data_IF_860265157941
#
_entry.id   IF_860265157941
#
_cell.length_a   1.000
_cell.length_b   1.000
_cell.length_c   1.000
_cell.angle_alpha   90.00
_cell.angle_beta   90.00
_cell.angle_gamma   90.00
#
_symmetry.space_group_name_H-M   'P 1'
#
loop_
_entity.id
_entity.type
_entity.pdbx_description
1 polymer ?
#
# COMPACT_ATOMS: atom_id res chain seq x y z
N UNK A 1 -44.87 31.56 -41.27
CA UNK A 1 -44.95 31.45 -39.88
C UNK A 1 -43.57 29.97 -39.51
N UNK A 2 -42.23 29.90 -39.50
CA UNK A 2 -41.21 28.92 -39.72
C UNK A 2 -41.09 28.51 -37.97
N UNK A 3 -41.54 27.47 -37.98
CA UNK A 3 -41.60 26.99 -36.44
C UNK A 3 -40.11 25.75 -36.67
N UNK A 4 -39.02 26.69 -35.79
CA UNK A 4 -37.96 26.11 -35.85
C UNK A 4 -38.27 24.92 -34.48
N UNK A 5 -38.50 23.47 -35.01
CA UNK A 5 -38.44 22.35 -34.01
C UNK A 5 -36.70 21.86 -33.34
N UNK A 6 -36.97 22.77 -31.91
CA UNK A 6 -35.36 22.00 -31.66
C UNK A 6 -35.77 20.45 -31.17
N UNK A 7 -34.60 19.37 -31.99
CA UNK A 7 -35.26 18.14 -31.73
C UNK A 7 -33.99 18.10 -31.23
N UNK A 8 -33.35 18.63 -30.00
CA UNK A 8 -32.41 18.60 -29.17
C UNK A 8 -32.55 18.52 -27.71
N UNK A 9 -33.22 17.84 -27.20
CA UNK A 9 -33.93 17.46 -25.89
C UNK A 9 -32.33 17.23 -24.71
N UNK A 10 -31.52 16.49 -24.97
CA UNK A 10 -30.29 16.08 -24.12
C UNK A 10 -28.91 15.87 -25.44
N UNK A 11 -27.78 15.96 -24.53
CA UNK A 11 -26.67 16.17 -25.37
C UNK A 11 -25.92 14.76 -25.54
N UNK A 12 -26.88 13.54 -25.19
CA UNK A 12 -26.95 12.37 -25.60
C UNK A 12 -27.90 11.72 -26.46
N UNK A 13 -29.27 12.84 -26.87
CA UNK A 13 -29.91 12.52 -28.10
C UNK A 13 -29.56 12.81 -29.24
N UNK A 14 -28.53 11.36 -29.81
CA UNK A 14 -27.98 11.38 -31.04
C UNK A 14 -29.13 10.10 -31.33
N UNK A 15 -30.13 11.25 -32.35
CA UNK A 15 -30.80 10.46 -33.05
C UNK A 15 -30.05 9.39 -34.16
N UNK A 16 -29.75 8.46 -33.87
CA UNK A 16 -29.25 7.47 -35.07
C UNK A 16 -31.13 6.85 -35.24
N UNK A 17 -31.66 7.62 -35.79
CA UNK A 17 -32.85 7.24 -36.48
C UNK A 17 -32.57 6.89 -37.97
N UNK A 18 -32.58 5.76 -37.74
CA UNK A 18 -32.99 4.72 -39.00
C UNK A 18 -34.26 5.00 -39.61
N UNK A 19 -34.30 5.25 -40.97
CA UNK A 19 -35.73 5.50 -41.37
C UNK A 19 -36.82 4.27 -41.43
N UNK A 20 -37.98 4.76 -40.42
CA UNK A 20 -38.77 3.63 -40.19
C UNK A 20 -40.12 3.75 -39.47
N UNK A 21 -40.47 4.64 -40.54
CA UNK A 21 -42.32 4.59 -40.12
C UNK A 21 -43.07 4.16 -39.05
N UNK A 22 -43.35 4.96 -37.76
CA UNK A 22 -44.15 4.24 -36.54
C UNK A 22 -44.66 6.00 -35.87
N UNK A 23 -45.62 6.10 -35.41
CA UNK A 23 -47.11 6.53 -34.78
C UNK A 23 -46.45 7.46 -33.46
N UNK A 24 -46.60 8.58 -33.55
CA UNK A 24 -46.57 9.88 -32.33
C UNK A 24 -47.27 8.68 -31.24
N UNK A 25 -46.35 8.67 -30.13
CA UNK A 25 -46.96 8.70 -28.99
C UNK A 25 -46.06 10.14 -28.49
N UNK A 26 -47.13 10.75 -27.51
CA UNK A 26 -46.75 11.94 -26.53
C UNK A 26 -45.99 11.64 -25.34
N UNK A 27 -44.76 11.04 -25.69
CA UNK A 27 -43.56 10.71 -24.55
C UNK A 27 -43.53 12.35 -23.67
N UNK A 28 -43.94 12.41 -22.17
CA UNK A 28 -43.63 14.08 -21.30
C UNK A 28 -42.03 14.07 -21.31
N UNK A 29 -41.89 15.22 -21.23
CA UNK A 29 -40.59 15.78 -21.35
C UNK A 29 -39.96 15.48 -20.02
N UNK A 30 -40.19 14.44 -19.61
CA UNK A 30 -39.49 13.57 -17.81
C UNK A 30 -38.79 12.92 -18.17
N UNK A 31 -38.59 11.82 -19.40
CA UNK A 31 -38.13 11.14 -19.30
C UNK A 31 -36.39 11.66 -20.16
N UNK A 32 -35.82 11.42 -18.96
CA UNK A 32 -34.73 12.08 -19.35
C UNK A 32 -33.24 10.56 -19.24
N UNK A 33 -33.82 9.58 -19.53
CA UNK A 33 -33.16 8.27 -19.60
C UNK A 33 -33.17 7.68 -20.96
N UNK A 34 -31.72 7.06 -20.71
CA UNK A 34 -32.09 5.87 -22.33
C UNK A 34 -32.90 5.23 -22.63
N UNK A 35 -33.95 5.80 -23.09
CA UNK A 35 -35.06 5.00 -23.74
C UNK A 35 -35.17 3.21 -24.15
N UNK A 36 -34.13 2.89 -23.69
CA UNK A 36 -33.32 1.11 -23.46
C UNK A 36 -32.71 0.95 -22.07
N UNK A 37 -32.58 1.30 -21.13
CA UNK A 37 -31.79 0.78 -19.77
C UNK A 37 -32.53 1.57 -18.90
N UNK A 38 -32.81 3.02 -18.92
CA UNK A 38 -33.56 3.51 -18.14
C UNK A 38 -32.43 4.41 -17.13
N UNK A 39 -31.26 4.68 -17.27
CA UNK A 39 -30.35 5.27 -17.05
C UNK A 39 -30.17 7.03 -17.84
N UNK A 40 -30.41 8.32 -16.98
CA UNK A 40 -29.93 9.30 -17.41
C UNK A 40 -28.70 9.89 -17.45
N UNK A 41 -28.36 10.78 -18.35
CA UNK A 41 -27.14 11.37 -17.44
C UNK A 41 -26.99 12.17 -16.50
N UNK A 42 -27.63 12.57 -15.70
CA UNK A 42 -27.90 12.77 -14.44
C UNK A 42 -27.46 11.89 -13.61
N UNK A 43 -28.27 10.11 -13.34
CA UNK A 43 -27.51 9.09 -13.22
C UNK A 43 -26.03 8.57 -13.19
N UNK A 44 -25.39 9.35 -14.07
CA UNK A 44 -24.12 9.49 -13.97
C UNK A 44 -22.89 9.95 -13.41
N UNK A 45 -22.28 9.97 -12.12
CA UNK A 45 -21.20 10.28 -11.43
C UNK A 45 -20.02 11.29 -12.91
N UNK A 46 -19.81 11.76 -12.12
CA UNK A 46 -18.57 12.08 -13.39
C UNK A 46 -17.22 12.90 -12.29
N UNK A 47 -16.08 12.32 -12.07
CA UNK A 47 -14.89 12.50 -11.34
C UNK A 47 -14.27 14.01 -12.41
N UNK A 48 -14.11 15.06 -11.18
CA UNK A 48 -13.41 16.12 -11.68
C UNK A 48 -12.14 16.13 -11.35
N UNK A 49 -11.15 16.25 -12.09
CA UNK A 49 -9.82 16.65 -12.23
C UNK A 49 -9.73 18.21 -12.05
N UNK A 50 -9.20 18.94 -11.00
CA UNK A 50 -9.35 20.15 -10.76
C UNK A 50 -8.18 20.57 -11.19
N UNK A 51 -8.12 21.76 -12.83
CA UNK A 51 -7.26 22.46 -12.75
C UNK A 51 -6.00 22.97 -12.21
N UNK A 52 -5.10 23.36 -12.63
CA UNK A 52 -4.08 24.21 -11.92
C UNK A 52 -4.25 25.21 -11.43
N UNK A 53 -5.75 25.61 -11.21
CA UNK A 53 -5.88 26.88 -10.32
C UNK A 53 -7.33 26.82 -9.67
N UNK A 54 -7.47 26.91 -8.51
CA UNK A 54 -8.90 26.76 -7.50
C UNK A 54 -10.13 27.36 -8.11
N UNK A 55 -10.62 26.96 -9.24
CA UNK A 55 -11.57 27.87 -10.54
C UNK A 55 -12.77 27.36 -10.14
N UNK A 56 -13.71 27.94 -9.06
CA UNK A 56 -15.60 27.42 -8.85
C UNK A 56 -16.31 28.27 -10.55
N UNK A 57 -15.60 28.42 -10.83
CA UNK A 57 -16.28 29.16 -12.77
C UNK A 57 -16.22 27.57 -13.33
N UNK A 58 -14.96 26.90 -13.42
CA UNK A 58 -14.06 25.83 -14.41
C UNK A 58 -15.25 24.53 -13.99
N UNK A 59 -15.44 24.79 -12.09
CA UNK A 59 -16.38 23.60 -11.67
C UNK A 59 -17.69 23.80 -12.27
N UNK A 60 -18.06 25.00 -12.41
CA UNK A 60 -19.99 25.56 -13.23
C UNK A 60 -20.00 25.13 -14.51
N UNK A 61 -18.68 25.10 -15.17
CA UNK A 61 -18.77 24.96 -16.68
C UNK A 61 -18.64 23.51 -16.95
N UNK A 62 -18.64 22.93 -16.17
CA UNK A 62 -18.92 21.50 -16.54
C UNK A 62 -19.87 20.83 -15.87
N UNK A 63 -20.80 21.35 -14.74
CA UNK A 63 -22.42 21.18 -14.64
C UNK A 63 -23.02 21.36 -16.39
N UNK A 64 -23.01 22.21 -17.04
CA UNK A 64 -23.30 22.26 -18.17
C UNK A 64 -23.87 20.66 -18.89
N UNK A 65 -22.36 19.84 -18.55
CA UNK A 65 -23.17 18.38 -19.37
C UNK A 65 -24.45 17.74 -18.70
N UNK A 66 -24.87 17.89 -17.40
CA UNK A 66 -25.79 17.38 -17.14
C UNK A 66 -26.01 16.40 -15.90
N UNK A 67 -24.82 16.08 -15.49
CA UNK A 67 -24.44 15.25 -14.49
C UNK A 67 -24.60 16.05 -13.40
N UNK A 68 -25.42 14.87 -12.35
CA UNK A 68 -25.90 15.38 -10.91
C UNK A 68 -25.23 14.90 -9.74
N UNK A 69 -24.09 14.19 -10.24
CA UNK A 69 -22.87 13.52 -9.31
C UNK A 69 -21.91 14.10 -9.77
N UNK A 70 -21.44 15.10 -9.14
CA UNK A 70 -20.22 15.26 -8.96
C UNK A 70 -18.92 14.84 -7.99
N UNK A 71 -17.74 14.06 -8.61
CA UNK A 71 -16.81 14.36 -7.27
C UNK A 71 -15.71 15.04 -7.45
N UNK A 72 -15.33 15.70 -6.56
CA UNK A 72 -14.18 16.32 -6.39
C UNK A 72 -12.53 15.58 -6.68
N UNK A 73 -11.54 15.49 -7.63
CA UNK A 73 -10.80 14.69 -6.80
C UNK A 73 -9.43 15.68 -6.99
N UNK A 74 -8.40 15.37 -5.49
CA UNK A 74 -7.20 16.20 -5.04
C UNK A 74 -6.40 15.63 -5.88
N UNK A 75 -5.98 15.89 -6.49
CA UNK A 75 -4.37 15.05 -6.69
C UNK A 75 -3.11 15.53 -6.02
N UNK A 76 -3.43 16.89 -5.53
CA UNK A 76 -2.31 17.37 -4.56
C UNK A 76 -2.07 17.11 -3.00
N UNK A 77 -1.36 16.99 -2.60
CA UNK A 77 -1.34 16.77 -0.96
C UNK A 77 -0.27 18.06 -0.05
N UNK A 78 -1.08 17.99 0.87
CA UNK A 78 -0.05 18.31 1.81
C UNK A 78 -0.68 20.65 1.81
N UNK A 79 0.54 21.27 1.37
CA UNK A 79 0.18 22.62 0.82
C UNK A 79 -0.93 22.84 -0.36
N UNK A 80 -0.85 21.64 -0.83
CA UNK A 80 -0.81 21.91 -2.62
C UNK A 80 0.01 22.70 -3.36
N UNK A 81 -0.64 22.63 -4.75
CA UNK A 81 0.29 23.71 -6.04
C UNK A 81 -0.54 23.66 -6.86
N UNK A 82 0.29 24.51 -7.78
CA UNK A 82 -0.23 24.99 -9.30
C UNK A 82 -0.51 23.77 -10.50
N UNK A 83 -0.28 22.11 -10.29
CA UNK A 83 -0.50 20.59 -10.44
C UNK A 83 -1.19 19.83 -9.53
N UNK A 84 -1.15 20.34 -8.59
CA UNK A 84 -2.01 19.43 -7.61
C UNK A 84 -2.51 20.00 -6.30
N UNK A 85 -3.93 20.29 -6.40
CA UNK A 85 -4.84 21.05 -6.17
C UNK A 85 -5.16 20.10 -4.62
N UNK A 86 -5.55 20.89 -3.26
CA UNK A 86 -5.65 20.32 -2.11
C UNK A 86 -6.83 20.85 -1.73
N UNK A 87 -7.68 20.12 -0.45
CA UNK A 87 -8.92 21.02 0.00
C UNK A 87 -8.77 22.59 0.13
N UNK A 88 -7.69 22.52 1.32
CA UNK A 88 -7.53 23.42 1.85
C UNK A 88 -7.27 24.88 0.68
N UNK A 89 -6.73 24.86 -0.84
CA UNK A 89 -6.30 25.76 -1.44
C UNK A 89 -7.72 26.63 -1.43
N UNK A 90 -9.12 25.60 -1.33
CA UNK A 90 -10.48 26.05 -1.45
C UNK A 90 -10.72 27.35 -0.18
N UNK A 91 -10.77 28.88 0.11
CA UNK A 91 -11.12 29.46 0.63
C UNK A 91 -12.50 29.47 1.28
N UNK A 92 -13.24 29.78 2.17
CA UNK A 92 -14.31 29.91 2.65
C UNK A 92 -15.37 30.15 1.70
N UNK A 93 -14.94 31.73 0.84
CA UNK A 93 -15.89 32.01 -0.38
C UNK A 93 -16.11 31.14 -1.28
N UNK A 94 -14.85 30.61 -1.55
CA UNK A 94 -15.02 29.37 -2.91
C UNK A 94 -15.97 28.11 -2.40
N UNK A 95 -15.51 27.82 -1.21
CA UNK A 95 -16.59 26.47 -0.53
C UNK A 95 -18.25 26.91 -0.78
N UNK A 96 -18.04 28.19 -0.04
CA UNK A 96 -20.21 28.73 -0.13
C UNK A 96 -20.36 28.65 -1.25
N UNK A 97 -19.33 29.53 -2.30
CA UNK A 97 -20.30 29.02 -4.04
C UNK A 97 -20.31 28.40 -4.28
N UNK A 98 -19.55 26.99 -3.99
CA UNK A 98 -19.47 25.55 -4.57
C UNK A 98 -20.84 25.14 -4.30
N UNK A 99 -21.22 25.29 -2.72
CA UNK A 99 -22.28 25.00 -2.06
C UNK A 99 -23.83 25.27 -2.86
N UNK A 100 -23.80 27.09 -2.86
CA UNK A 100 -24.80 27.94 -3.53
C UNK A 100 -24.87 27.32 -5.11
N UNK A 101 -23.84 26.71 -5.64
CA UNK A 101 -24.21 26.07 -7.17
C UNK A 101 -24.73 24.73 -6.86
N UNK A 102 -24.34 24.24 -6.41
CA UNK A 102 -24.81 22.82 -5.92
C UNK A 102 -26.21 22.81 -5.58
N UNK A 103 -26.07 23.58 -4.89
CA UNK A 103 -28.23 24.02 -4.09
C UNK A 103 -29.34 24.56 -5.48
N UNK A 104 -28.31 25.11 -6.43
CA UNK A 104 -28.97 25.96 -7.51
C UNK A 104 -29.58 25.11 -8.48
N UNK A 105 -28.23 24.01 -8.93
CA UNK A 105 -28.09 23.07 -10.15
C UNK A 105 -28.95 21.27 -9.72
N UNK A 106 -28.70 21.54 -8.59
CA UNK A 106 -29.09 20.36 -7.39
C UNK A 106 -28.39 18.82 -8.10
N UNK A 107 -27.32 19.67 -7.58
CA UNK A 107 -26.30 18.38 -7.89
C UNK A 107 -25.34 18.28 -6.59
N UNK A 108 -24.92 17.31 -6.18
CA UNK A 108 -24.25 16.25 -5.31
C UNK A 108 -23.06 16.31 -5.76
N UNK A 109 -22.00 16.89 -4.52
CA UNK A 109 -20.99 16.74 -4.61
C UNK A 109 -20.53 15.62 -3.50
N UNK A 110 -19.83 14.70 -4.38
CA UNK A 110 -18.49 13.71 -3.24
C UNK A 110 -16.69 14.18 -3.43
N UNK A 111 -16.24 13.80 -2.61
CA UNK A 111 -14.69 13.92 -2.48
C UNK A 111 -13.94 12.78 -2.32
N UNK A 112 -12.97 12.94 -3.59
CA UNK A 112 -12.31 11.56 -3.39
C UNK A 112 -10.92 13.00 -2.50
N UNK A 113 -10.36 12.01 -1.40
CA UNK A 113 -9.31 12.27 -0.88
C UNK A 113 -8.14 12.31 -1.76
N UNK A 114 -6.64 12.83 -1.37
CA UNK A 114 -6.19 12.80 -1.85
C UNK A 114 -4.86 11.65 -2.98
N UNK A 115 -5.15 11.43 -4.20
CA UNK A 115 -4.73 10.39 -4.60
C UNK A 115 -3.01 10.04 -4.49
N UNK A 116 -2.60 11.61 -3.92
CA UNK A 116 -1.15 10.94 -3.41
C UNK A 116 -1.19 10.15 -1.98
N UNK A 117 -1.71 10.05 -1.57
CA UNK A 117 -2.01 9.36 0.23
C UNK A 117 -1.39 7.60 -0.25
N UNK A 118 -0.75 7.12 -0.06
CA UNK A 118 -0.16 5.91 -0.08
C UNK A 118 -0.74 5.20 0.41
N UNK A 119 -1.88 5.25 0.96
CA UNK A 119 -2.83 4.29 2.14
C UNK A 119 -2.72 5.11 3.81
N UNK A 120 -3.53 4.01 4.41
CA UNK A 120 -3.65 4.40 6.06
C UNK A 120 -2.68 3.03 6.54
N UNK A 121 -1.84 2.46 5.72
CA UNK A 121 -0.53 1.79 6.51
C UNK A 121 0.53 2.38 7.41
N UNK A 122 0.57 3.52 6.47
CA UNK A 122 1.69 4.59 6.77
C UNK A 122 2.76 4.33 6.13
N UNK A 123 2.95 3.70 4.90
CA UNK A 123 3.25 3.32 3.86
C UNK A 123 4.22 4.44 3.04
N UNK A 124 5.55 4.85 2.88
CA UNK A 124 6.19 5.93 2.28
C UNK A 124 6.23 5.73 0.44
N UNK A 125 7.04 6.38 -0.20
CA UNK A 125 6.99 6.32 -1.39
C UNK A 125 7.74 4.99 -2.15
N UNK A 126 8.80 4.78 -0.89
CA UNK A 126 10.01 3.87 -0.54
C UNK A 126 9.88 2.83 -0.12
N UNK A 127 8.40 2.32 0.10
CA UNK A 127 7.71 1.35 0.37
C UNK A 127 7.84 1.09 2.18
N UNK A 128 8.95 2.84 3.04
CA UNK A 128 9.01 1.91 4.43
C UNK A 128 7.83 2.62 5.27
N UNK A 129 7.24 1.68 6.60
CA UNK A 129 6.41 2.06 7.21
C UNK A 129 6.88 3.42 8.27
N UNK A 130 5.96 4.22 8.47
CA UNK A 130 6.19 5.27 10.06
C UNK A 130 4.63 5.49 10.02
N UNK A 131 4.96 6.05 11.39
CA UNK A 131 3.91 6.58 12.41
C UNK A 131 3.82 7.83 11.77
N UNK A 132 4.63 8.38 11.26
CA UNK A 132 4.50 10.19 10.72
C UNK A 132 3.98 9.89 9.42
N UNK A 133 4.09 9.24 8.45
CA UNK A 133 3.55 8.89 7.23
C UNK A 133 1.77 8.53 7.38
N UNK A 134 1.43 7.80 8.29
CA UNK A 134 0.39 6.93 8.78
C UNK A 134 -0.48 8.74 9.07
N UNK A 135 0.23 9.14 10.28
CA UNK A 135 -0.30 10.48 10.55
C UNK A 135 -0.44 11.50 9.36
N UNK A 136 0.60 11.82 8.63
CA UNK A 136 0.36 12.64 6.93
C UNK A 136 -1.05 12.34 6.27
N UNK A 137 -1.47 10.90 5.85
CA UNK A 137 -2.39 9.98 5.30
C UNK A 137 -3.91 10.87 6.09
N UNK A 138 -3.71 10.59 7.18
CA UNK A 138 -4.81 10.65 8.13
C UNK A 138 -5.28 12.41 8.02
N UNK A 139 -4.10 12.65 8.33
CA UNK A 139 -4.49 14.20 8.14
C UNK A 139 -4.98 14.88 6.30
N UNK A 140 -4.26 14.06 5.58
CA UNK A 140 -5.14 14.31 4.24
C UNK A 140 -6.71 13.98 4.14
N UNK A 141 -7.22 12.82 4.70
CA UNK A 141 -8.19 12.48 4.67
C UNK A 141 -9.35 12.74 5.56
N UNK A 142 -8.48 13.93 6.80
CA UNK A 142 -9.43 14.67 7.38
C UNK A 142 -9.63 15.99 6.59
N UNK A 143 -8.42 16.25 5.81
CA UNK A 143 -9.08 17.81 5.40
C UNK A 143 -10.16 17.53 3.99
N UNK A 144 -10.20 16.30 4.25
CA UNK A 144 -11.34 15.82 2.62
C UNK A 144 -12.48 15.85 3.23
N UNK A 145 -12.66 15.71 3.85
CA UNK A 145 -13.81 14.85 4.84
C UNK A 145 -14.58 16.52 5.57
N UNK A 146 -13.68 17.36 6.11
CA UNK A 146 -13.74 18.47 6.38
C UNK A 146 -14.45 19.24 5.03
N UNK A 147 -13.70 19.38 4.09
CA UNK A 147 -13.92 19.79 2.64
C UNK A 147 -15.29 19.29 2.04
N UNK A 148 -15.68 17.97 2.46
CA UNK A 148 -16.91 17.30 1.83
C UNK A 148 -18.40 18.03 2.60
N UNK A 149 -17.51 18.15 4.01
CA UNK A 149 -18.25 18.81 5.13
C UNK A 149 -19.55 20.17 4.80
N UNK A 150 -17.93 21.06 4.28
CA UNK A 150 -18.51 22.57 3.78
C UNK A 150 -19.09 22.49 2.84
N UNK A 151 -18.76 21.88 1.65
CA UNK A 151 -19.43 22.17 0.19
C UNK A 151 -20.35 21.23 0.01
N UNK A 152 -20.18 19.87 0.32
CA UNK A 152 -21.49 18.73 -0.15
C UNK A 152 -22.24 18.74 1.12
N UNK A 153 -22.40 19.60 2.34
CA UNK A 153 -22.96 19.35 3.40
C UNK A 153 -23.10 18.37 3.81
N UNK A 154 -21.79 17.39 4.00
CA UNK A 154 -21.74 15.94 4.28
C UNK A 154 -21.78 15.53 2.82
N UNK A 155 -21.77 13.82 2.33
CA UNK A 155 -21.71 13.21 1.66
C UNK A 155 -20.26 12.01 1.91
N UNK A 156 -20.68 11.06 0.58
CA UNK A 156 -19.22 10.14 0.54
C UNK A 156 -17.96 10.81 0.32
N UNK A 157 -17.05 10.33 1.07
CA UNK A 157 -14.99 10.82 0.94
C UNK A 157 -14.72 9.35 0.10
N UNK A 158 -14.32 9.41 -0.63
CA UNK A 158 -13.28 8.37 -1.05
C UNK A 158 -11.78 8.09 -0.63
N UNK A 159 -11.65 7.68 -0.26
CA UNK A 159 -10.06 7.22 0.02
C UNK A 159 -9.70 5.71 -0.46
N UNK A 160 -8.53 5.73 -0.80
CA UNK A 160 -7.69 4.46 -1.01
C UNK A 160 -7.26 4.39 -0.16
N UNK A 161 -7.50 3.25 0.71
CA UNK A 161 -6.71 2.07 1.71
C UNK A 161 -5.34 1.69 1.81
N UNK A 162 -4.55 2.27 0.19
CA UNK A 162 -3.28 2.05 -0.01
C UNK A 162 -2.98 0.74 0.39
N UNK A 163 -3.00 -0.36 0.35
CA UNK A 163 -2.67 -1.60 0.78
C UNK A 163 -1.28 -1.99 0.11
N UNK A 164 -0.27 -2.39 0.35
CA UNK A 164 0.86 -3.01 0.54
C UNK A 164 0.34 -4.41 0.08
N UNK A 165 1.23 -4.36 -1.24
CA UNK A 165 1.42 -6.54 -2.14
C UNK A 165 1.59 -7.37 -1.08
N UNK A 166 0.33 -7.83 -0.86
CA UNK A 166 0.09 -9.39 -0.70
C UNK A 166 -0.19 -10.47 -1.12
N UNK A 167 1.14 -11.82 -0.96
CA UNK A 167 0.34 -12.91 -2.10
C UNK A 167 -1.08 -13.01 -1.55
N UNK A 168 -1.71 -13.51 -2.77
CA UNK A 168 -3.21 -14.50 -2.50
C UNK A 168 -2.84 -15.73 -2.63
N UNK A 169 -1.68 -16.58 -2.55
CA UNK A 169 -1.74 -17.71 -2.31
C UNK A 169 -0.88 -18.19 -0.98
N UNK A 170 -0.77 -16.79 0.20
CA UNK A 170 -0.75 -17.00 1.04
C UNK A 170 -1.44 -16.26 2.26
N UNK A 171 -2.82 -15.79 2.07
CA UNK A 171 -4.43 -15.48 2.48
C UNK A 171 -4.62 -16.56 3.24
N UNK A 172 -4.87 -16.18 4.37
CA UNK A 172 -5.11 -17.42 5.47
C UNK A 172 -6.81 -18.10 4.67
N UNK A 173 -7.27 -17.25 4.20
CA UNK A 173 -8.94 -17.87 3.28
C UNK A 173 -8.69 -18.78 1.96
N UNK A 174 -7.09 -19.05 1.79
CA UNK A 174 -6.71 -19.47 0.51
C UNK A 174 -5.90 -20.86 1.23
N UNK A 175 -6.08 -21.68 2.19
CA UNK A 175 -5.94 -22.65 2.85
C UNK A 175 -6.08 -23.76 2.68
N UNK A 176 -5.73 -24.85 2.28
CA UNK A 176 -6.20 -26.46 1.99
C UNK A 176 -7.52 -26.00 2.80
N UNK A 177 -7.84 -26.06 3.99
CA UNK A 177 -8.91 -26.11 4.89
C UNK A 177 -10.16 -25.32 4.46
N UNK A 178 -10.16 -23.96 3.56
CA UNK A 178 -10.85 -23.43 3.05
C UNK A 178 -11.66 -23.14 1.82
N UNK A 179 -13.17 -23.10 1.80
CA UNK A 179 -13.49 -23.05 -0.04
C UNK A 179 -13.12 -22.75 -1.16
N UNK A 180 -12.36 -21.40 -0.64
CA UNK A 180 -12.01 -20.84 -1.06
C UNK A 180 -10.30 -21.13 -1.80
N UNK A 181 -9.65 -22.29 -1.65
CA UNK A 181 -8.57 -22.98 -1.42
C UNK A 181 -7.65 -23.11 -3.22
N UNK A 182 -6.94 -22.55 -3.41
CA UNK A 182 -6.38 -22.42 -4.95
C UNK A 182 -6.69 -21.86 -6.09
N UNK A 183 -8.39 -21.24 -5.51
CA UNK A 183 -9.49 -20.78 -7.00
C UNK A 183 -8.63 -19.25 -7.43
N UNK A 184 -8.04 -18.57 -6.29
CA UNK A 184 -7.33 -17.29 -6.74
C UNK A 184 -6.03 -17.37 -6.89
N UNK A 185 -5.11 -16.81 -7.58
CA UNK A 185 -3.96 -16.50 -7.98
C UNK A 185 -4.01 -15.07 -8.70
N UNK A 186 -2.82 -14.27 -8.09
CA UNK A 186 -2.48 -12.99 -8.79
C UNK A 186 -2.23 -13.51 -10.01
N UNK A 187 -0.89 -14.33 -10.24
CA UNK A 187 -0.62 -14.77 -11.80
C UNK A 187 -0.15 -16.27 -11.72
N UNK A 188 -0.38 -17.29 -12.82
CA UNK A 188 -0.13 -18.74 -12.79
C UNK A 188 0.92 -19.37 -11.37
N UNK A 189 2.04 -18.55 -11.74
CA UNK A 189 3.49 -19.01 -10.93
C UNK A 189 3.55 -18.20 -9.60
N UNK A 190 2.32 -17.81 -8.95
CA UNK A 190 2.32 -17.18 -7.71
C UNK A 190 3.27 -17.62 -6.75
N UNK A 191 3.07 -18.98 -6.32
CA UNK A 191 3.13 -19.47 -4.97
C UNK A 191 4.71 -19.60 -5.28
N UNK A 192 5.93 -19.69 -6.29
CA UNK A 192 7.03 -19.81 -6.75
C UNK A 192 7.89 -18.58 -6.21
N UNK A 193 7.38 -17.27 -7.02
CA UNK A 193 7.37 -16.33 -7.55
C UNK A 193 7.58 -14.88 -6.46
N UNK A 194 6.70 -15.20 -5.52
CA UNK A 194 6.01 -14.08 -4.49
C UNK A 194 7.03 -13.98 -4.00
N UNK A 195 7.13 -12.63 -3.36
CA UNK A 195 8.05 -12.07 -2.70
C UNK A 195 7.50 -11.28 -1.21
N UNK A 196 8.53 -11.68 -0.11
CA UNK A 196 7.81 -11.15 1.27
C UNK A 196 8.87 -9.50 1.50
N UNK A 197 7.88 -8.55 1.85
CA UNK A 197 8.74 -7.35 2.33
C UNK A 197 9.01 -7.56 3.63
N UNK A 198 10.60 -7.78 4.47
CA UNK A 198 10.26 -7.82 5.75
C UNK A 198 10.72 -6.35 5.98
N UNK A 199 9.85 -5.94 6.79
CA UNK A 199 10.12 -4.87 7.84
C UNK A 199 10.58 -4.81 9.47
N UNK A 200 11.87 -3.83 9.48
CA UNK A 200 11.72 -3.85 10.90
C UNK A 200 11.11 -3.11 11.71
N UNK A 201 10.31 -3.74 12.79
CA UNK A 201 9.52 -3.28 13.99
C UNK A 201 10.01 -2.18 14.34
N UNK A 202 11.21 -2.13 15.03
CA UNK A 202 11.56 -0.77 15.43
C UNK A 202 11.61 0.41 14.41
N UNK A 203 12.34 0.48 13.40
CA UNK A 203 12.45 1.38 12.65
C UNK A 203 11.56 1.51 11.19
N UNK A 204 10.44 0.50 11.06
CA UNK A 204 9.96 0.89 10.14
C UNK A 204 10.27 0.89 8.67
N UNK A 205 11.70 0.21 8.69
CA UNK A 205 12.72 0.26 7.19
C UNK A 205 12.15 -1.17 6.43
N UNK A 206 12.33 -1.02 5.22
CA UNK A 206 11.98 -2.35 4.36
C UNK A 206 13.17 -2.69 4.44
N UNK A 207 14.11 -4.45 4.97
CA UNK A 207 15.27 -4.55 5.40
C UNK A 207 15.53 -5.20 3.64
N UNK A 208 14.62 -6.09 3.26
CA UNK A 208 15.06 -6.53 2.01
C UNK A 208 13.94 -7.54 1.65
N UNK A 209 13.06 -6.48 -0.08
CA UNK A 209 12.40 -8.13 -0.44
C UNK A 209 12.84 -9.71 -0.69
N UNK A 210 12.51 -10.47 0.17
CA UNK A 210 12.97 -11.59 0.16
C UNK A 210 12.27 -12.61 -1.22
N UNK A 211 12.57 -13.19 -1.99
CA UNK A 211 12.14 -13.85 -3.40
C UNK A 211 11.92 -15.34 -2.73
N UNK A 212 10.98 -16.20 -2.51
CA UNK A 212 10.50 -17.27 -1.69
C UNK A 212 11.93 -18.10 -3.00
N UNK A 213 11.94 -18.01 -4.39
CA UNK A 213 12.59 -18.97 -5.50
C UNK A 213 13.62 -18.57 -5.42
N UNK A 214 13.87 -17.55 -4.67
CA UNK A 214 15.66 -17.16 -4.66
C UNK A 214 16.58 -17.65 -3.48
N UNK A 215 17.28 -18.05 -3.91
CA UNK A 215 18.47 -18.86 -2.77
C UNK A 215 19.25 -17.61 -2.34
N UNK A 216 19.77 -17.19 -1.06
CA UNK A 216 20.45 -16.01 -0.35
C UNK A 216 21.51 -16.49 -0.30
N UNK A 217 23.10 -16.01 -0.65
CA UNK A 217 24.22 -16.05 -0.42
C UNK A 217 24.36 -15.68 0.86
N UNK A 218 24.28 -16.60 2.29
CA UNK A 218 24.79 -16.47 3.48
C UNK A 218 26.70 -16.69 3.82
N UNK A 219 27.23 -15.95 4.21
CA UNK A 219 28.40 -16.67 5.11
C UNK A 219 27.74 -17.91 6.06
N UNK A 220 28.45 -18.97 5.76
CA UNK A 220 28.62 -20.30 6.49
C UNK A 220 29.35 -19.32 8.01
N UNK A 221 28.53 -19.34 9.22
CA UNK A 221 29.16 -18.87 10.24
C UNK A 221 30.37 -19.48 11.08
N UNK A 222 31.37 -19.12 11.83
CA UNK A 222 32.57 -19.92 11.91
C UNK A 222 32.22 -20.24 13.48
N UNK A 223 31.01 -21.55 13.37
CA UNK A 223 30.38 -22.27 15.32
C UNK A 223 31.87 -23.31 15.43
N UNK A 224 31.25 -23.86 16.71
CA UNK A 224 31.98 -24.92 17.68
C UNK A 224 31.26 -26.06 17.19
N UNK A 225 31.62 -27.05 15.75
CA UNK A 225 30.62 -28.20 15.51
C UNK A 225 32.12 -28.65 14.74
N UNK A 226 31.98 -30.07 14.21
CA UNK A 226 32.46 -31.23 13.89
C UNK A 226 33.42 -30.79 12.66
N UNK A 227 32.93 -29.54 11.88
CA UNK A 227 33.63 -29.22 10.87
C UNK A 227 34.76 -28.01 11.22
N UNK A 228 34.83 -27.38 12.31
CA UNK A 228 35.91 -26.35 12.60
C UNK A 228 37.21 -26.89 13.64
N UNK A 229 38.17 -26.39 12.84
CA UNK A 229 39.97 -27.20 13.52
C UNK A 229 39.53 -27.17 14.93
N UNK A 230 39.17 -26.25 15.86
CA UNK A 230 38.64 -26.02 17.21
C UNK A 230 38.26 -27.57 17.48
N UNK A 231 37.34 -27.87 16.71
CA UNK A 231 36.15 -29.23 17.49
C UNK A 231 37.14 -30.59 17.25
N UNK A 232 38.15 -30.44 16.45
CA UNK A 232 38.67 -31.50 16.33
C UNK A 232 39.98 -31.64 17.53
N UNK A 233 40.72 -30.27 17.61
CA UNK A 233 41.47 -30.15 18.86
C UNK A 233 41.50 -30.89 20.23
N UNK A 234 39.92 -30.58 20.39
CA UNK A 234 39.38 -30.81 21.54
C UNK A 234 38.32 -31.96 21.65
N UNK A 235 38.60 -32.71 21.21
CA UNK A 235 37.55 -33.86 20.82
C UNK A 235 36.15 -33.70 21.07
N UNK A 236 35.79 -32.43 20.49
CA UNK A 236 34.23 -32.30 20.38
C UNK A 236 33.92 -31.84 22.18
N UNK A 237 34.57 -31.67 22.96
CA UNK A 237 34.42 -32.03 24.37
C UNK A 237 34.32 -30.23 24.68
N UNK A 238 33.92 -29.91 25.97
CA UNK A 238 33.98 -28.45 26.11
C UNK A 238 35.09 -27.63 27.29
N UNK A 239 35.66 -26.69 26.54
CA UNK A 239 36.26 -26.41 26.79
C UNK A 239 36.88 -24.60 27.66
N UNK A 240 37.89 -24.17 28.11
CA UNK A 240 38.13 -23.01 28.21
C UNK A 240 38.55 -22.22 27.33
N UNK A 241 38.79 -21.14 26.56
CA UNK A 241 38.66 -20.30 25.51
C UNK A 241 40.26 -19.57 26.08
N UNK A 242 40.89 -18.48 25.87
CA UNK A 242 42.55 -18.09 26.18
C UNK A 242 41.52 -16.31 27.72
N UNK A 243 40.47 -16.40 27.15
CA UNK A 243 39.82 -15.44 28.31
C UNK A 243 39.39 -16.14 29.35
N UNK A 244 39.20 -17.39 29.04
CA UNK A 244 38.60 -17.87 30.20
C UNK A 244 36.78 -18.07 30.34
N UNK A 245 36.35 -18.22 29.59
CA UNK A 245 35.10 -18.59 29.01
C UNK A 245 34.86 -19.75 28.18
N UNK A 246 33.64 -20.44 28.79
CA UNK A 246 33.51 -21.98 28.61
C UNK A 246 32.78 -21.90 26.92
N UNK A 247 33.91 -22.33 26.37
CA UNK A 247 32.84 -22.84 24.73
C UNK A 247 32.21 -24.28 25.01
N UNK A 248 31.20 -24.06 24.48
CA UNK A 248 29.96 -25.24 24.24
C UNK A 248 29.93 -25.19 22.99
N UNK A 249 29.46 -26.74 22.33
CA UNK A 249 28.88 -27.16 21.23
C UNK A 249 27.78 -25.96 20.59
N UNK A 250 27.93 -25.39 19.58
CA UNK A 250 27.34 -24.23 18.98
C UNK A 250 27.55 -22.93 19.49
N UNK A 251 28.23 -22.62 20.09
CA UNK A 251 29.07 -21.34 20.19
C UNK A 251 29.61 -20.60 19.04
N UNK A 252 29.48 -19.44 18.93
CA UNK A 252 30.16 -18.93 17.98
C UNK A 252 31.91 -18.59 18.41
N UNK A 253 33.00 -18.82 17.37
CA UNK A 253 34.04 -18.94 17.65
C UNK A 253 35.13 -17.78 16.75
N UNK A 254 35.78 -16.66 17.34
CA UNK A 254 36.52 -16.11 16.21
C UNK A 254 37.75 -17.18 15.71
N UNK A 255 38.92 -16.84 15.19
CA UNK A 255 39.67 -17.51 14.05
C UNK A 255 40.93 -17.99 15.12
N UNK A 256 40.99 -17.38 16.25
CA UNK A 256 42.18 -18.24 17.70
C UNK A 256 41.15 -19.07 18.13
N UNK A 257 39.62 -19.32 18.21
CA UNK A 257 39.22 -20.55 19.12
C UNK A 257 38.10 -19.20 20.68
N UNK A 258 38.46 -18.40 20.21
CA UNK A 258 37.77 -17.75 21.44
C UNK A 258 36.01 -17.49 21.06
N UNK A 259 35.48 -17.62 22.45
CA UNK A 259 33.73 -17.39 22.19
C UNK A 259 33.73 -16.23 22.03
N UNK A 260 32.78 -15.93 20.80
CA UNK A 260 32.55 -14.54 20.35
C UNK A 260 31.08 -14.36 21.02
N UNK A 261 30.30 -13.27 21.00
CA UNK A 261 28.79 -12.51 20.79
C UNK A 261 28.65 -12.86 19.59
N UNK A 262 27.15 -13.34 18.96
CA UNK A 262 26.55 -13.50 17.71
C UNK A 262 26.37 -12.05 17.36
N UNK A 263 26.78 -11.12 17.52
CA UNK A 263 26.32 -9.88 16.82
C UNK A 263 27.65 -9.67 16.13
N UNK A 264 29.35 -10.35 16.83
CA UNK A 264 30.73 -10.00 16.47
C UNK A 264 31.42 -11.33 15.45
N UNK A 265 29.71 -12.30 15.40
CA UNK A 265 29.82 -14.10 14.62
C UNK A 265 31.57 -13.25 13.19
N UNK A 266 32.22 -14.14 13.16
CA UNK A 266 32.97 -14.24 11.90
C UNK A 266 32.70 -15.26 11.19
N UNK A 267 32.62 -15.19 9.84
CA UNK A 267 32.48 -16.09 8.87
C UNK A 267 33.39 -17.32 8.44
N UNK A 268 33.10 -18.21 8.42
CA UNK A 268 34.11 -19.73 8.54
C UNK A 268 34.84 -19.52 7.11
N UNK A 269 36.53 -19.11 7.04
CA UNK A 269 37.04 -19.55 6.08
C UNK A 269 38.08 -20.91 6.11
N UNK A 270 37.76 -20.48 4.70
CA UNK A 270 38.38 -22.01 3.64
C UNK A 270 40.13 -21.55 3.63
N UNK A 271 41.00 -21.87 4.13
CA UNK A 271 42.15 -21.67 4.18
C UNK A 271 43.10 -21.99 2.61
N UNK A 272 42.48 -23.42 2.30
CA UNK A 272 42.74 -24.11 1.04
C UNK A 272 42.62 -23.09 -0.65
N UNK A 273 40.80 -22.48 -0.11
CA UNK A 273 40.72 -22.08 -1.20
C UNK A 273 41.13 -20.25 -1.59
N UNK A 274 41.54 -20.10 0.11
CA UNK A 274 41.43 -18.93 0.18
C UNK A 274 40.13 -17.82 0.28
N UNK A 275 39.04 -18.13 0.68
CA UNK A 275 37.50 -17.81 0.43
C UNK A 275 36.76 -18.17 1.27
N UNK A 276 35.68 -16.83 1.93
CA UNK A 276 35.26 -17.47 2.92
C UNK A 276 33.73 -18.46 2.45
N UNK A 277 33.69 -19.52 3.40
CA UNK A 277 32.37 -20.38 2.73
C UNK A 277 31.03 -19.59 3.21
N UNK A 278 30.24 -19.89 1.81
CA UNK A 278 29.13 -19.45 1.61
C UNK A 278 28.19 -20.53 1.43
N UNK A 279 27.37 -20.46 2.20
CA UNK A 279 25.94 -21.49 2.04
C UNK A 279 24.53 -20.90 1.36
N UNK A 280 24.21 -21.57 0.65
CA UNK A 280 22.49 -20.75 -0.04
C UNK A 280 21.59 -21.46 0.65
N UNK A 281 21.18 -20.26 1.55
CA UNK A 281 20.03 -20.59 1.97
C UNK A 281 18.58 -20.44 1.07
N UNK A 282 17.64 -21.25 1.31
CA UNK A 282 16.38 -21.24 1.18
C UNK A 282 15.44 -20.27 1.43
N UNK A 283 14.32 -20.23 1.66
CA UNK A 283 13.10 -19.75 2.56
C UNK A 283 13.05 -20.64 4.02
N UNK A 284 13.30 -21.95 3.64
CA UNK A 284 12.71 -22.34 5.01
C UNK A 284 14.23 -22.23 5.95
N UNK A 285 15.40 -21.99 5.60
CA UNK A 285 16.66 -21.88 6.53
C UNK A 285 16.15 -20.36 6.67
N UNK A 286 15.99 -19.34 6.10
CA UNK A 286 15.17 -18.14 6.61
C UNK A 286 14.65 -17.98 8.00
N UNK A 287 13.49 -18.57 7.62
CA UNK A 287 12.45 -18.65 8.69
C UNK A 287 13.30 -19.57 10.04
N UNK A 288 13.80 -20.30 10.07
CA UNK A 288 14.24 -21.00 10.90
C UNK A 288 15.32 -20.05 11.70
N UNK A 289 16.38 -19.12 11.20
CA UNK A 289 17.25 -18.20 11.30
C UNK A 289 16.45 -16.82 12.11
N UNK A 290 15.22 -16.20 11.44
CA UNK A 290 14.26 -15.54 12.06
C UNK A 290 13.43 -15.77 13.36
N UNK A 291 13.54 -16.90 13.68
CA UNK A 291 12.82 -17.66 14.61
C UNK A 291 14.05 -17.53 15.81
N UNK A 292 14.81 -18.05 15.43
CA UNK A 292 16.45 -18.34 16.49
C UNK A 292 16.69 -16.54 16.58
N UNK A 293 16.67 -15.48 16.19
CA UNK A 293 16.64 -14.41 16.08
C UNK A 293 15.43 -13.77 17.27
N UNK A 294 14.60 -14.04 16.68
CA UNK A 294 13.74 -13.58 17.59
C UNK A 294 13.57 -14.34 19.06
N UNK A 295 13.73 -15.54 19.29
CA UNK A 295 13.79 -15.46 20.48
C UNK A 295 14.90 -15.04 21.54
N UNK A 296 16.07 -15.32 20.76
CA UNK A 296 16.92 -14.24 21.18
C UNK A 296 16.86 -12.94 21.43
N UNK A 297 16.62 -12.23 20.44
CA UNK A 297 16.06 -10.41 20.97
C UNK A 297 15.24 -10.71 22.34
N UNK A 298 13.86 -11.62 22.39
CA UNK A 298 13.62 -11.52 23.42
C UNK A 298 14.42 -11.95 24.98
N UNK A 299 15.01 -12.97 24.73
CA UNK A 299 16.25 -12.99 25.77
C UNK A 299 16.86 -12.19 26.35
N UNK A 300 17.62 -11.46 25.24
CA UNK A 300 18.12 -10.00 25.80
C UNK A 300 17.36 -8.53 25.98
N UNK A 301 16.38 -8.46 25.45
CA UNK A 301 15.02 -7.86 26.11
C UNK A 301 14.58 -8.01 27.77
N UNK A 302 14.97 -9.69 28.15
CA UNK A 302 14.25 -9.88 29.40
C UNK A 302 15.76 -9.58 30.30
N UNK A 303 16.86 -10.18 29.83
CA UNK A 303 18.23 -9.46 30.61
C UNK A 303 18.26 -8.06 30.84
N UNK A 304 18.23 -7.23 29.82
CA UNK A 304 18.26 -5.84 29.92
C UNK A 304 16.97 -5.45 31.03
N UNK A 305 15.90 -5.61 31.17
CA UNK A 305 15.23 -5.36 31.87
C UNK A 305 15.02 -5.67 32.77
N UNK A 306 15.97 -6.66 33.59
CA UNK A 306 16.29 -7.02 34.39
C UNK A 306 17.82 -6.86 35.27
N UNK A 307 18.26 -5.40 34.19
CA UNK A 307 19.37 -4.94 34.85
C UNK A 307 20.58 -5.59 34.85
N UNK A 308 20.71 -6.65 33.79
CA UNK A 308 21.88 -7.68 33.66
C UNK A 308 22.47 -7.15 32.87
N UNK A 309 22.10 -7.13 31.40
CA UNK A 309 22.87 -5.99 30.23
C UNK A 309 22.62 -4.37 30.89
N UNK A 310 23.77 -3.73 30.09
CA UNK A 310 23.72 -2.57 30.22
C UNK A 310 22.77 -1.17 29.53
#
# INVERSE_FOLDING_TARGET
MVEFGSGYSMPMDREFSHQGHAHEESGAPSDGSTNDIGVGIGDMGMSLGLGPVPNVQAIKSKLYAGGKKLEFVFTGMGKGSGQGQTPEMYGLKQRQALTEIAAANRVDFTTHATVGVYGLAGMDQQGNFSKQSKNFSLQEIKRAIEFAADVGRGGPVVVHTGEFQRPIVDADWNKENDPWFGKFKMYEDEEERYTYRVVDSRTGGVIQEARKNRKVSRPVWNRYDENNDSWQEHDGKEYLDSAGHKVKPGDYLDYFGNRLDPEKRVPRYDQEKGTFMVDQLDWDDLKKEAIEMTERAKEVYRDWKAGKCP
#
